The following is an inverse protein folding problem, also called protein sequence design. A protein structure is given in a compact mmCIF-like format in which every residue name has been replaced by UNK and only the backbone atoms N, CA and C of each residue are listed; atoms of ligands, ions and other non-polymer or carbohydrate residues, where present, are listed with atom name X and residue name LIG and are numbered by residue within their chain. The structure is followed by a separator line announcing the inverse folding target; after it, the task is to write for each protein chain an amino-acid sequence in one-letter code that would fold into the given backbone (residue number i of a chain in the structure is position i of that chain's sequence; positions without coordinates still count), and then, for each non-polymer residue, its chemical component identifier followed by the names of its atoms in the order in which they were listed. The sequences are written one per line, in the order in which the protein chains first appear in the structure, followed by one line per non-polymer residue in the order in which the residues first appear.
data_IF_627514628765
#
_entry.id   IF_627514628765
#
_cell.length_a   1.000
_cell.length_b   1.000
_cell.length_c   1.000
_cell.angle_alpha   90.00
_cell.angle_beta   90.00
_cell.angle_gamma   90.00
#
_symmetry.space_group_name_H-M   'P 1'
#
loop_
_entity.id
_entity.type
_entity.pdbx_description
1 polymer ?
#
# COMPACT_ATOMS: atom_id res chain seq x y z
N UNK A 1 10.28 -51.84 -15.43
CA UNK A 1 9.44 -50.44 -15.45
C UNK A 1 7.99 -49.86 -14.89
N UNK A 2 7.83 -49.40 -14.29
CA UNK A 2 6.11 -48.97 -13.75
C UNK A 2 5.80 -47.64 -14.06
N UNK A 3 5.07 -47.38 -14.78
CA UNK A 3 4.40 -45.69 -15.21
C UNK A 3 3.92 -45.23 -13.64
N UNK A 4 5.45 -44.01 -13.74
CA UNK A 4 4.34 -43.23 -12.36
C UNK A 4 3.08 -42.52 -13.18
N UNK A 5 2.22 -42.64 -12.40
CA UNK A 5 1.13 -41.73 -12.85
C UNK A 5 1.19 -40.43 -12.33
N UNK A 6 1.68 -39.02 -12.50
CA UNK A 6 1.82 -38.16 -12.09
C UNK A 6 -0.21 -37.84 -11.51
N UNK A 7 -0.38 -37.41 -10.60
CA UNK A 7 -1.34 -36.89 -9.95
C UNK A 7 -1.15 -35.32 -10.31
N UNK A 8 -2.13 -35.03 -11.48
CA UNK A 8 -2.69 -33.38 -11.48
C UNK A 8 -3.42 -33.19 -9.99
N UNK A 9 -2.21 -32.13 -9.43
CA UNK A 9 -3.17 -31.28 -8.77
C UNK A 9 -4.16 -30.17 -9.26
N UNK A 10 -5.36 -30.57 -9.25
CA UNK A 10 -6.67 -29.30 -9.43
C UNK A 10 -6.08 -28.38 -8.23
N UNK A 11 -6.09 -27.33 -8.78
CA UNK A 11 -5.82 -26.38 -7.91
C UNK A 11 -7.33 -26.11 -7.73
N UNK A 12 -7.60 -25.59 -6.46
CA UNK A 12 -9.13 -25.45 -6.23
C UNK A 12 -10.03 -24.32 -6.92
N UNK A 13 -10.57 -24.16 -7.82
CA UNK A 13 -10.78 -22.59 -8.60
C UNK A 13 -11.74 -22.02 -7.16
N UNK A 14 -12.26 -22.30 -6.30
CA UNK A 14 -12.33 -21.26 -5.16
C UNK A 14 -10.52 -20.62 -5.14
N UNK A 15 -10.39 -19.79 -5.97
CA UNK A 15 -9.04 -19.43 -6.02
C UNK A 15 -9.26 -18.23 -4.59
N UNK A 16 -8.63 -18.58 -3.88
CA UNK A 16 -8.56 -17.00 -2.66
C UNK A 16 -8.71 -15.70 -3.48
N UNK A 17 -9.72 -14.74 -3.38
CA UNK A 17 -9.50 -13.55 -3.85
C UNK A 17 -8.91 -13.14 -2.48
N UNK A 18 -7.50 -12.61 -2.85
CA UNK A 18 -6.66 -11.59 -1.96
C UNK A 18 -7.91 -10.78 -1.60
N UNK A 19 -8.05 -10.68 0.05
CA UNK A 19 -8.61 -9.29 0.41
C UNK A 19 -8.45 -7.97 -0.12
N UNK A 20 -8.74 -7.10 -0.64
CA UNK A 20 -8.91 -5.92 -1.26
C UNK A 20 -8.06 -5.21 -0.13
N UNK A 21 -7.00 -4.58 -0.43
CA UNK A 21 -5.70 -4.31 -0.23
C UNK A 21 -5.47 -3.28 0.77
N UNK A 22 -6.26 -2.43 0.33
CA UNK A 22 -6.95 -0.96 0.69
C UNK A 22 -6.40 0.13 -0.55
N UNK A 23 -6.42 1.14 -0.35
CA UNK A 23 -5.80 2.47 -0.80
C UNK A 23 -4.03 2.51 -0.59
N UNK A 24 -3.51 2.75 -1.96
CA UNK A 24 -2.18 2.77 -2.09
C UNK A 24 -1.68 3.71 -2.31
N UNK A 25 -0.48 4.22 -2.19
CA UNK A 25 0.53 4.85 -2.96
C UNK A 25 1.51 4.53 -4.01
N UNK A 26 0.99 4.67 -5.25
CA UNK A 26 1.65 5.08 -6.48
C UNK A 26 2.78 6.10 -6.81
N UNK A 27 4.42 5.65 -6.03
CA UNK A 27 5.13 6.38 -6.48
C UNK A 27 5.35 7.03 -8.14
N UNK A 28 4.97 6.12 -9.11
CA UNK A 28 5.05 6.37 -10.33
C UNK A 28 4.38 7.33 -10.72
N UNK A 29 3.00 7.35 -10.15
CA UNK A 29 1.50 8.80 -10.57
C UNK A 29 1.90 9.66 -9.70
N UNK A 30 2.16 9.80 -8.38
CA UNK A 30 2.37 10.56 -7.29
C UNK A 30 0.67 11.00 -7.01
N UNK A 31 0.20 9.89 -6.86
CA UNK A 31 -1.36 9.55 -6.25
C UNK A 31 -2.07 8.10 -5.82
N UNK A 32 -3.03 7.80 -4.84
CA UNK A 32 -3.44 6.74 -4.36
C UNK A 32 -4.53 6.04 -5.48
N UNK A 33 -4.28 5.04 -5.03
CA UNK A 33 -5.31 3.72 -5.67
C UNK A 33 -5.53 2.76 -5.23
N UNK A 34 -6.61 1.80 -5.34
CA UNK A 34 -7.35 0.76 -4.44
C UNK A 34 -5.83 -0.36 -4.87
N UNK A 35 -5.66 -0.72 -4.05
CA UNK A 35 -4.86 -2.13 -4.61
C UNK A 35 -5.50 -3.08 -4.83
N UNK A 36 -5.65 -4.10 -5.46
CA UNK A 36 -6.19 -5.31 -5.75
C UNK A 36 -5.23 -6.85 -6.14
N UNK A 37 -4.33 -6.71 -5.84
CA UNK A 37 -3.52 -7.46 -5.59
C UNK A 37 -2.04 -6.87 -5.50
N UNK A 38 -1.38 -7.63 -4.37
CA UNK A 38 0.04 -6.81 -4.15
C UNK A 38 0.81 -8.23 -2.77
N UNK A 39 1.80 -7.54 -2.35
CA UNK A 39 2.47 -8.28 -1.15
C UNK A 39 4.12 -8.02 -1.39
N UNK A 40 4.82 -8.28 -0.33
CA UNK A 40 5.77 -7.91 -0.54
C UNK A 40 6.36 -6.28 -0.27
N UNK A 41 5.58 -5.71 0.29
CA UNK A 41 5.69 -4.18 0.47
C UNK A 41 4.87 -3.35 -0.95
N UNK A 42 4.50 -3.86 -1.93
CA UNK A 42 4.17 -3.31 -3.18
C UNK A 42 2.71 -3.95 -3.24
N UNK A 43 1.98 -2.65 -4.72
CA UNK A 43 1.00 -3.71 -5.41
C UNK A 43 1.26 -3.98 -6.78
N UNK A 44 0.70 -4.76 -7.13
CA UNK A 44 1.65 -5.09 -8.57
C UNK A 44 -0.16 -5.07 -9.43
N UNK A 45 -1.09 -5.05 -9.14
CA UNK A 45 -2.25 -4.49 -9.66
C UNK A 45 -2.98 -3.42 -9.27
N UNK A 46 -2.96 -2.22 -9.89
CA UNK A 46 -4.01 -1.13 -9.32
C UNK A 46 -5.26 -1.05 -9.91
N UNK A 47 -6.19 -0.85 -9.16
CA UNK A 47 -7.67 -0.10 -9.14
C UNK A 47 -8.05 1.37 -9.95
N UNK A 48 -9.18 1.84 -9.44
CA UNK A 48 -9.58 3.02 -9.41
C UNK A 48 -8.66 3.73 -8.36
N UNK A 49 -8.96 5.25 -8.90
CA UNK A 49 -8.19 5.97 -7.83
C UNK A 49 -8.97 6.15 -6.32
N UNK A 50 -8.52 6.51 -5.14
CA UNK A 50 -9.26 6.15 -3.68
C UNK A 50 -8.03 6.89 -3.09
N UNK A 51 -9.06 7.04 -1.66
CA UNK A 51 -8.26 8.12 -0.76
C UNK A 51 -7.90 7.02 0.63
N UNK A 52 -7.00 7.04 1.53
CA UNK A 52 -6.77 6.47 2.80
C UNK A 52 -8.35 6.74 3.38
N UNK A 53 -9.04 5.71 4.03
CA UNK A 53 -9.86 5.92 5.05
C UNK A 53 -9.78 6.94 6.44
N UNK A 54 -8.69 6.90 6.61
CA UNK A 54 -7.91 7.68 7.70
C UNK A 54 -7.28 9.15 7.05
N UNK A 55 -7.72 9.24 5.74
CA UNK A 55 -7.34 10.35 5.40
C UNK A 55 -5.98 10.60 5.29
N UNK A 56 -4.69 9.87 6.24
CA UNK A 56 -3.65 10.13 5.85
C UNK A 56 -2.60 9.67 4.60
N UNK A 57 -2.25 11.04 3.83
CA UNK A 57 -2.00 10.44 2.62
C UNK A 57 -0.56 10.93 2.72
N UNK A 58 0.55 10.55 1.52
CA UNK A 58 1.93 10.39 1.58
C UNK A 58 2.04 11.49 0.62
N UNK A 59 2.38 12.76 1.04
CA UNK A 59 3.02 14.34 -0.01
C UNK A 59 4.40 13.59 -0.67
N UNK A 60 4.48 13.32 -2.05
CA UNK A 60 6.03 12.93 -2.46
C UNK A 60 6.77 14.25 -2.62
N UNK A 61 5.72 15.55 -2.12
CA UNK A 61 6.99 16.67 -2.51
C UNK A 61 8.09 16.68 -1.20
N UNK A 62 7.44 16.53 -0.01
CA UNK A 62 8.45 16.75 1.39
C UNK A 62 8.77 15.54 1.92
N UNK A 63 8.08 13.86 1.11
CA UNK A 63 8.24 12.67 1.58
C UNK A 63 7.63 12.66 3.18
N UNK A 64 6.46 13.14 3.28
CA UNK A 64 5.84 13.21 4.35
C UNK A 64 4.24 12.60 4.33
N UNK A 65 4.15 11.86 5.49
CA UNK A 65 2.54 11.85 5.11
C UNK A 65 1.66 12.86 6.48
N UNK A 66 0.57 13.20 5.77
CA UNK A 66 -0.28 14.83 6.04
C UNK A 66 -2.01 14.15 6.11
N UNK A 67 -2.32 14.80 6.69
CA UNK A 67 -3.86 14.73 6.77
C UNK A 67 -4.19 15.35 5.37
N UNK A 68 -4.78 14.79 4.24
CA UNK A 68 -5.53 15.07 3.11
C UNK A 68 -7.22 15.61 3.43
N UNK A 69 -7.57 16.71 3.32
CA UNK A 69 -8.85 17.64 3.92
C UNK A 69 -9.46 17.45 2.54
N UNK A 70 -8.68 17.18 1.24
CA UNK A 70 -9.44 17.83 -0.37
C UNK A 70 -8.65 16.71 -1.01
N UNK A 71 -9.28 14.98 -1.13
CA UNK A 71 -8.91 14.19 -2.03
C UNK A 71 -9.59 14.36 -3.35
N UNK A 72 -8.61 14.36 -4.44
CA UNK A 72 -9.37 13.82 -5.75
C UNK A 72 -8.43 13.55 -6.49
N UNK A 73 -9.02 11.85 -7.18
CA UNK A 73 -8.34 11.09 -8.00
C UNK A 73 -7.35 10.42 -7.43
N UNK A 74 -7.19 10.52 -6.04
CA UNK A 74 -5.87 9.82 -5.62
C UNK A 74 -4.80 10.45 -5.19
N UNK A 75 -5.01 11.85 -5.67
CA UNK A 75 -3.98 13.01 -4.98
C UNK A 75 -4.83 14.00 -4.29
N UNK A 76 -4.10 14.76 -2.92
CA UNK A 76 -4.37 15.46 -2.42
C UNK A 76 -4.18 17.11 -3.17
N UNK A 77 -5.35 17.37 -2.60
CA UNK A 77 -5.69 19.19 -3.16
C UNK A 77 -5.34 19.92 -1.63
N UNK A 78 -5.22 19.78 -0.66
CA UNK A 78 -5.44 20.54 0.47
C UNK A 78 -4.69 19.42 1.71
N UNK A 79 -3.35 19.92 1.90
CA UNK A 79 -2.72 19.41 2.84
C UNK A 79 -3.41 19.68 4.32
N UNK A 80 -3.22 18.96 5.24
CA UNK A 80 -3.65 19.45 6.98
C UNK A 80 -1.73 19.35 7.58
N UNK A 81 -2.24 18.89 8.78
CA UNK A 81 -0.78 18.55 9.78
C UNK A 81 -0.56 17.26 9.30
N UNK A 82 0.88 16.58 9.83
CA UNK A 82 1.63 15.65 9.93
C UNK A 82 0.46 14.95 10.47
N UNK A 83 0.85 13.15 9.83
CA UNK A 83 -0.20 12.10 10.32
C UNK A 83 0.89 10.97 10.22
N UNK A 84 0.09 9.84 11.00
CA UNK A 84 0.60 8.00 11.35
C UNK A 84 -0.49 7.58 10.40
N UNK A 85 -0.27 6.87 9.27
CA UNK A 85 -1.84 5.91 8.69
C UNK A 85 -2.06 4.57 9.94
N UNK A 86 -3.03 4.46 9.98
CA UNK A 86 -3.77 3.84 11.27
C UNK A 86 -3.08 2.54 11.42
N UNK A 87 -2.61 1.71 10.11
CA UNK A 87 -2.31 0.68 9.60
C UNK A 87 -0.50 0.37 10.23
N UNK A 88 -0.09 1.82 10.36
CA UNK A 88 1.32 2.04 10.06
C UNK A 88 2.47 1.76 9.58
N UNK A 89 1.94 1.11 8.28
CA UNK A 89 2.02 0.59 6.73
C UNK A 89 2.72 2.28 6.36
N UNK A 90 3.55 2.00 5.93
CA UNK A 90 4.33 3.60 5.56
C UNK A 90 4.91 3.23 4.14
N UNK A 91 5.03 4.11 3.05
CA UNK A 91 5.70 4.03 1.88
C UNK A 91 7.18 4.51 2.12
N UNK A 92 7.91 3.85 2.24
CA UNK A 92 9.59 4.10 2.23
C UNK A 92 9.98 4.83 0.49
N UNK A 93 10.51 6.17 0.41
CA UNK A 93 10.85 6.38 -0.88
C UNK A 93 12.30 5.82 -1.50
N UNK A 94 12.90 5.21 -0.25
CA UNK A 94 14.79 5.10 -0.38
C UNK A 94 14.87 3.76 -1.53
N UNK A 95 13.47 2.46 -0.94
CA UNK A 95 13.14 1.41 -1.78
C UNK A 95 12.12 0.88 -2.55
N UNK A 96 11.52 2.16 -2.65
CA UNK A 96 10.09 2.39 -3.17
C UNK A 96 9.00 0.90 -2.59
N UNK A 97 9.08 0.66 -1.38
CA UNK A 97 8.19 -0.47 -0.85
C UNK A 97 7.40 0.30 0.83
N UNK A 98 6.74 -0.73 0.99
CA UNK A 98 6.05 -0.46 2.37
C UNK A 98 6.27 -0.92 3.14
N UNK A 99 6.65 -0.46 4.58
CA UNK A 99 7.09 -0.88 5.70
C UNK A 99 6.46 -0.71 6.62
N UNK A 100 6.20 -1.44 7.85
CA UNK A 100 5.87 -1.12 9.17
C UNK A 100 6.92 -0.12 9.78
N UNK A 101 5.89 1.67 10.30
CA UNK A 101 6.81 2.24 11.16
C UNK A 101 6.90 2.26 12.70
N UNK A 102 7.75 1.69 13.28
CA UNK A 102 7.78 1.11 14.60
C UNK A 102 8.53 2.73 15.33
N UNK A 103 8.36 3.77 14.64
CA UNK A 103 8.46 5.27 14.77
C UNK A 103 8.07 6.16 14.06
N UNK A 104 7.36 6.74 14.36
CA UNK A 104 6.78 8.38 13.25
C UNK A 104 7.23 9.63 14.50
N UNK A 105 7.76 10.45 13.69
CA UNK A 105 8.10 11.89 13.76
C UNK A 105 8.22 12.79 12.74
N UNK A 106 6.97 13.97 12.76
CA UNK A 106 6.69 14.40 11.70
C UNK A 106 5.72 14.08 10.36
N UNK A 107 5.32 12.96 10.33
CA UNK A 107 4.72 12.39 9.25
C UNK A 107 5.76 11.13 8.38
N UNK A 108 6.84 11.46 9.07
CA UNK A 108 8.19 10.83 8.63
C UNK A 108 8.27 9.32 8.99
N UNK A 109 8.37 8.03 8.89
CA UNK A 109 9.15 6.92 9.40
C UNK A 109 10.50 7.49 9.98
N UNK A 110 11.18 7.01 11.07
CA UNK A 110 12.15 7.38 11.77
C UNK A 110 12.40 5.90 11.94
N UNK A 111 11.89 5.20 12.24
CA UNK A 111 12.57 3.61 12.48
C UNK A 111 11.68 2.30 11.62
N UNK A 112 12.13 1.96 10.46
CA UNK A 112 11.51 0.96 9.72
C UNK A 112 11.01 -0.37 10.16
N UNK A 113 10.03 -1.53 10.07
CA UNK A 113 10.75 -2.58 9.99
C UNK A 113 10.47 -3.51 9.10
N UNK A 114 9.59 -4.91 9.55
CA UNK A 114 9.58 -5.16 8.19
C UNK A 114 8.37 -4.61 6.85
N UNK A 115 8.42 -5.36 5.72
CA UNK A 115 7.46 -5.11 4.96
C UNK A 115 5.98 -5.35 5.66
N UNK A 116 5.26 -5.01 4.93
CA UNK A 116 3.30 -4.76 5.23
C UNK A 116 2.81 -4.54 3.68
N UNK A 117 1.61 -5.27 3.84
CA UNK A 117 0.52 -4.97 2.92
C UNK A 117 -0.17 -3.47 3.07
N UNK A 118 0.09 -2.81 2.14
CA UNK A 118 -0.50 -1.10 2.28
C UNK A 118 -1.93 -1.25 2.46
N UNK A 119 -2.79 -1.78 2.69
CA UNK A 119 -4.24 -2.27 2.88
C UNK A 119 -4.92 -2.78 3.86
#
# INVERSE_FOLDING_TARGET
VPDAAVGQALLDPSGVACPVLGCVYHAGAGAYFACTSGGAGACFHYGAPCAPLDGCMYDAADGRYKTCTRPVQGACEAWGGACQPAAACMYDAADGLHHTCDAVSDGRCTRWGALCDPG
#
